data_IF_633680620823
#
_entry.id   IF_633680620823
#
_cell.length_a   1.000
_cell.length_b   1.000
_cell.length_c   1.000
_cell.angle_alpha   90.00
_cell.angle_beta   90.00
_cell.angle_gamma   90.00
#
_symmetry.space_group_name_H-M   'P 1'
#
loop_
_entity.id
_entity.type
_entity.pdbx_description
1 polymer ?
#
# COMPACT_ATOMS: atom_id res chain seq x y z
N UNK A 1 -4.79 0.97 1.44
CA UNK A 1 -5.19 2.79 0.91
C UNK A 1 -6.82 3.05 0.82
N UNK A 2 -7.19 3.94 1.59
CA UNK A 2 -8.64 3.76 1.50
C UNK A 2 -8.57 4.40 -0.07
N UNK A 3 -10.10 3.94 -0.73
CA UNK A 3 -10.86 3.79 -1.77
C UNK A 3 -11.46 5.39 -1.36
N UNK A 4 -11.45 6.07 -2.15
CA UNK A 4 -12.63 7.31 -2.34
C UNK A 4 -14.09 7.29 -2.70
N UNK A 5 -14.27 5.84 -2.80
CA UNK A 5 -15.51 5.31 -2.59
C UNK A 5 -15.88 4.57 -1.54
N UNK A 6 -14.92 4.48 -0.44
CA UNK A 6 -14.88 3.90 1.09
C UNK A 6 -15.64 4.50 1.60
N UNK A 7 -16.89 4.03 1.94
CA UNK A 7 -17.46 4.66 3.09
C UNK A 7 -17.73 4.40 4.46
N UNK A 8 -16.95 3.60 4.99
CA UNK A 8 -16.47 2.65 6.60
C UNK A 8 -16.38 4.19 7.18
N UNK A 9 -15.95 3.62 8.20
CA UNK A 9 -15.95 5.30 9.17
C UNK A 9 -14.34 5.39 9.34
N UNK A 10 -13.74 4.14 9.12
CA UNK A 10 -12.14 4.14 9.49
C UNK A 10 -11.46 4.37 8.23
N UNK A 11 -11.85 4.50 7.32
CA UNK A 11 -11.77 4.95 5.68
C UNK A 11 -11.87 6.29 6.00
N UNK A 12 -12.61 7.17 6.53
CA UNK A 12 -13.60 8.47 6.66
C UNK A 12 -12.10 9.40 7.73
N UNK A 13 -11.30 8.78 8.53
CA UNK A 13 -10.61 9.15 9.23
C UNK A 13 -9.21 9.24 8.74
N UNK A 14 -8.52 8.98 7.30
CA UNK A 14 -7.53 8.65 6.84
C UNK A 14 -7.39 9.13 5.58
N UNK A 15 -5.90 9.61 4.72
CA UNK A 15 -6.30 9.91 3.47
C UNK A 15 -6.66 9.31 2.59
N UNK A 16 -7.58 9.04 1.56
CA UNK A 16 -8.35 8.50 0.54
C UNK A 16 -6.58 8.49 -0.87
N UNK A 17 -6.69 7.55 -1.18
CA UNK A 17 -6.30 7.75 -2.93
C UNK A 17 -6.94 8.92 -3.35
N UNK A 18 -6.74 9.43 -4.37
CA UNK A 18 -7.45 10.58 -5.32
C UNK A 18 -7.17 10.02 -7.23
N UNK A 19 -7.49 9.14 -7.43
CA UNK A 19 -7.66 8.76 -8.97
C UNK A 19 -7.66 9.84 -9.86
N UNK A 20 -8.37 10.74 -9.14
CA UNK A 20 -8.42 12.19 -10.65
C UNK A 20 -6.66 12.84 -10.95
N UNK A 21 -5.94 12.64 -9.33
CA UNK A 21 -5.12 13.64 -9.46
C UNK A 21 -3.58 12.67 -10.34
N UNK A 22 -3.94 11.27 -11.31
CA UNK A 22 -3.14 10.40 -11.58
C UNK A 22 -3.22 9.73 -12.79
N UNK A 23 -2.41 9.93 -14.42
CA UNK A 23 -2.73 9.74 -15.17
C UNK A 23 -2.46 8.32 -15.73
N UNK A 24 -1.37 7.61 -14.74
CA UNK A 24 -1.00 6.20 -14.68
C UNK A 24 -1.85 5.28 -14.02
N UNK A 25 -2.88 6.16 -13.29
CA UNK A 25 -3.57 5.10 -12.67
C UNK A 25 -4.78 4.35 -13.44
N UNK A 26 -4.66 2.88 -13.30
CA UNK A 26 -5.64 1.55 -13.23
C UNK A 26 -6.26 1.26 -12.54
N UNK A 27 -7.30 0.91 -12.10
CA UNK A 27 -8.26 0.01 -11.28
C UNK A 27 -8.60 -1.12 -12.32
N UNK A 28 -8.13 -2.26 -11.15
CA UNK A 28 -8.58 -3.65 -11.70
C UNK A 28 -9.93 -4.09 -11.07
N UNK A 29 -10.64 -5.24 -11.99
CA UNK A 29 -11.70 -5.42 -11.53
C UNK A 29 -11.79 -6.52 -10.24
N UNK A 30 -10.35 -6.74 -10.20
CA UNK A 30 -9.69 -7.84 -9.24
C UNK A 30 -10.25 -7.72 -7.77
N UNK A 31 -10.94 -8.25 -7.11
CA UNK A 31 -11.33 -7.98 -5.46
C UNK A 31 -9.97 -8.76 -5.20
N UNK A 32 -9.89 -8.03 -3.75
CA UNK A 32 -8.88 -8.80 -2.89
C UNK A 32 -9.77 -8.70 -1.29
N UNK A 33 -9.53 -9.38 -0.20
CA UNK A 33 -9.37 -9.71 0.99
C UNK A 33 -8.38 -9.76 1.74
N UNK A 34 -7.65 -9.13 2.94
CA UNK A 34 -6.77 -9.63 3.93
C UNK A 34 -7.20 -9.15 5.26
N UNK A 35 -7.22 -10.36 6.17
CA UNK A 35 -7.19 -10.67 7.87
C UNK A 35 -6.48 -10.29 8.27
N UNK A 36 -6.31 -9.24 9.48
CA UNK A 36 -4.85 -8.64 9.80
C UNK A 36 -4.65 -8.93 11.63
N UNK A 37 -4.94 -10.24 11.97
CA UNK A 37 -5.74 -10.58 13.23
C UNK A 37 -7.12 -10.15 13.79
N UNK A 38 -7.61 -9.69 14.51
CA UNK A 38 -8.73 -9.44 14.62
C UNK A 38 -9.34 -8.08 13.49
N UNK A 39 -8.53 -7.39 12.69
CA UNK A 39 -9.02 -6.66 11.82
C UNK A 39 -9.39 -7.35 10.50
N UNK A 40 -9.86 -6.53 9.70
CA UNK A 40 -9.91 -7.06 8.01
C UNK A 40 -9.94 -5.79 7.16
N UNK A 41 -9.74 -6.02 6.43
CA UNK A 41 -10.04 -4.89 4.60
C UNK A 41 -9.88 -5.61 3.68
N UNK A 42 -10.85 -5.16 2.66
CA UNK A 42 -11.58 -5.65 1.07
C UNK A 42 -11.47 -4.55 0.55
N UNK A 43 -11.32 -5.10 -0.65
CA UNK A 43 -11.09 -3.77 -1.78
C UNK A 43 -11.03 -4.76 -3.14
N UNK A 44 -10.52 -3.82 -3.98
CA UNK A 44 -10.12 -3.64 -5.34
C UNK A 44 -8.80 -3.80 -5.23
N UNK A 45 -8.28 -4.88 -6.63
CA UNK A 45 -6.75 -4.19 -6.54
C UNK A 45 -6.54 -3.41 -7.88
N UNK A 46 -5.72 -2.17 -7.47
CA UNK A 46 -5.22 -0.96 -8.54
C UNK A 46 -4.12 -0.91 -9.08
N UNK A 47 -2.89 -0.52 -9.99
CA UNK A 47 -2.03 -0.19 -10.56
C UNK A 47 -1.75 0.95 -10.72
N UNK A 48 -0.60 1.53 -10.16
CA UNK A 48 -0.19 3.56 -10.36
C UNK A 48 1.00 3.43 -10.29
N UNK A 49 2.20 4.65 -10.39
CA UNK A 49 3.12 4.60 -10.07
C UNK A 49 3.66 5.16 -8.42
N UNK A 50 4.65 4.24 -7.93
CA UNK A 50 4.07 4.73 -6.54
C UNK A 50 5.49 5.45 -5.93
N UNK A 51 6.13 6.17 -5.86
CA UNK A 51 7.17 7.32 -5.32
C UNK A 51 7.57 7.18 -3.64
N UNK A 52 8.62 6.82 -3.28
CA UNK A 52 9.38 6.89 -1.80
C UNK A 52 10.67 7.61 -2.05
N UNK A 53 10.79 8.67 -1.51
CA UNK A 53 11.82 9.25 -1.10
C UNK A 53 12.36 9.76 -2.64
N UNK A 54 11.96 9.67 -3.50
CA UNK A 54 12.07 10.03 -4.82
C UNK A 54 11.99 9.04 -5.79
N UNK A 55 12.73 7.88 -4.92
CA UNK A 55 12.77 6.42 -5.71
C UNK A 55 11.18 6.30 -6.58
N UNK A 56 11.40 6.09 -7.90
CA UNK A 56 9.93 5.41 -8.36
C UNK A 56 9.85 4.12 -8.67
N UNK A 57 8.93 3.51 -8.16
CA UNK A 57 8.25 1.90 -8.89
C UNK A 57 7.16 2.28 -9.85
N UNK A 58 7.30 1.98 -11.63
CA UNK A 58 6.38 2.52 -12.23
C UNK A 58 5.69 1.08 -12.14
N UNK A 59 3.99 1.90 -12.61
CA UNK A 59 2.77 0.62 -12.18
C UNK A 59 3.12 -0.50 -11.19
N UNK A 60 3.09 0.39 -10.00
CA UNK A 60 3.05 -0.77 -8.64
C UNK A 60 1.90 -1.18 -8.45
N UNK A 61 1.60 -2.29 -8.17
CA UNK A 61 0.12 -2.91 -8.21
C UNK A 61 0.16 -3.00 -6.10
N UNK A 62 -1.28 -2.23 -6.23
CA UNK A 62 -1.56 -2.15 -4.74
C UNK A 62 -3.25 -2.33 -4.34
N UNK A 63 -3.79 -2.62 -3.36
CA UNK A 63 -4.82 -2.99 -2.99
C UNK A 63 -5.15 -1.44 -2.65
N UNK A 64 -6.84 -0.76 -2.64
CA UNK A 64 -7.61 -0.04 -2.83
C UNK A 64 -8.82 -0.60 -2.00
N UNK A 65 -8.61 0.26 -0.94
CA UNK A 65 -9.73 -0.50 0.28
C UNK A 65 -11.27 -0.06 -0.19
N UNK A 66 -12.11 -0.87 -0.22
CA UNK A 66 -13.63 -0.14 -0.08
C UNK A 66 -14.43 -0.28 1.55
N UNK A 67 -14.02 -1.24 2.12
CA UNK A 67 -13.91 -1.77 3.40
C UNK A 67 -13.09 -1.90 4.09
N UNK A 68 -12.74 -1.26 5.55
CA UNK A 68 -11.50 -1.12 6.24
C UNK A 68 -12.50 -1.70 7.76
N UNK A 69 -12.07 -2.33 8.56
CA UNK A 69 -12.73 -3.24 10.06
C UNK A 69 -12.61 -1.25 11.10
N UNK A 70 -13.39 -1.38 12.16
CA UNK A 70 -13.04 -1.06 13.11
C UNK A 70 -11.74 -0.76 13.95
N UNK A 71 -10.68 -1.45 13.86
CA UNK A 71 -9.69 -2.18 14.34
C UNK A 71 -8.38 -1.10 14.28
N UNK A 72 -9.06 -0.74 12.41
CA UNK A 72 -8.17 0.40 11.59
C UNK A 72 -8.79 1.93 11.76
N UNK A 73 -9.89 1.96 13.04
CA UNK A 73 -9.95 3.81 12.97
C UNK A 73 -8.39 3.73 14.14
N UNK A 74 -8.85 5.76 13.89
CA UNK A 74 -7.62 6.27 15.21
C UNK A 74 -5.84 5.94 14.49
N UNK A 75 -5.88 4.60 13.94
CA UNK A 75 -4.69 4.23 13.66
C UNK A 75 -3.76 5.97 12.62
N UNK A 76 -2.83 5.99 13.54
CA UNK A 76 -2.00 7.08 12.88
C UNK A 76 -1.07 6.93 11.53
N UNK A 77 -1.52 5.51 10.38
CA UNK A 77 -1.60 5.46 9.08
C UNK A 77 -2.14 5.18 8.54
N UNK A 78 -2.39 5.57 7.03
CA UNK A 78 -3.57 5.58 5.98
C UNK A 78 -3.26 3.95 5.09
N UNK A 79 -2.28 3.36 5.25
CA UNK A 79 -2.48 2.20 4.90
C UNK A 79 -0.72 1.08 5.55
N UNK A 80 -0.77 0.22 4.49
CA UNK A 80 0.37 -1.07 4.97
C UNK A 80 1.11 -0.99 3.99
N UNK A 81 2.62 -0.84 3.46
CA UNK A 81 3.72 -1.40 2.54
C UNK A 81 4.45 -2.56 2.90
N UNK A 82 4.25 -3.52 1.76
CA UNK A 82 4.55 -4.58 2.29
C UNK A 82 6.23 -5.00 1.90
N UNK A 83 6.85 -5.03 2.32
CA UNK A 83 8.20 -5.04 1.73
C UNK A 83 9.04 -6.83 2.15
N UNK A 84 7.97 -7.52 1.97
CA UNK A 84 8.28 -9.29 2.48
C UNK A 84 8.60 -9.31 0.69
N UNK A 85 9.27 -10.80 0.78
CA UNK A 85 9.21 -11.61 -0.56
C UNK A 85 8.40 -11.63 -1.52
N UNK A 86 8.02 -11.31 -3.07
CA UNK A 86 6.72 -11.58 -3.55
C UNK A 86 6.15 -12.95 -3.44
N UNK A 87 7.20 -13.83 -3.34
CA UNK A 87 6.54 -15.17 -3.02
C UNK A 87 5.44 -15.28 -1.65
N UNK A 88 5.58 -14.31 -0.56
CA UNK A 88 4.87 -13.95 0.37
C UNK A 88 3.64 -12.90 0.15
N UNK A 89 3.59 -12.64 -0.65
CA UNK A 89 2.11 -11.73 -1.74
C UNK A 89 1.26 -12.63 -1.65
N UNK A 90 0.00 -12.59 -0.75
CA UNK A 90 -1.63 -13.01 -0.98
C UNK A 90 -2.00 -12.90 -2.24
N UNK A 91 -1.71 -11.61 -2.71
CA UNK A 91 -1.98 -12.19 -4.47
C UNK A 91 -1.31 -12.57 -5.35
N UNK A 92 0.10 -12.74 -5.15
CA UNK A 92 1.06 -13.15 -5.45
C UNK A 92 2.25 -11.84 -6.84
N UNK A 93 1.74 -10.46 -6.10
CA UNK A 93 1.69 -9.17 -6.80
C UNK A 93 3.48 -9.34 -6.51
N UNK A 94 3.68 -8.08 -7.10
CA UNK A 94 5.22 -7.62 -7.22
C UNK A 94 5.22 -6.82 -6.31
N UNK A 95 6.07 -6.74 -5.38
CA UNK A 95 6.21 -5.68 -4.41
C UNK A 95 6.90 -4.41 -4.69
N UNK A 96 6.75 -3.49 -4.04
CA UNK A 96 7.51 -2.32 -3.92
C UNK A 96 8.94 -2.71 -4.38
N UNK A 97 9.60 -2.93 -3.43
CA UNK A 97 10.62 -3.47 -3.64
C UNK A 97 11.68 -4.08 -4.70
N UNK A 98 10.87 -4.93 -4.88
CA UNK A 98 11.35 -5.50 -5.93
C UNK A 98 10.66 -5.34 -7.33
N UNK A 99 10.06 -4.54 -7.72
CA UNK A 99 9.23 -3.35 -8.87
C UNK A 99 10.37 -2.62 -8.95
N UNK A 100 11.02 -2.00 -8.19
CA UNK A 100 12.44 -1.10 -7.94
C UNK A 100 13.38 -1.65 -8.43
N UNK A 101 13.99 -2.88 -7.93
CA UNK A 101 14.81 -3.37 -8.21
C UNK A 101 14.65 -3.96 -10.12
N UNK A 102 13.69 -4.52 -10.38
CA UNK A 102 13.75 -5.26 -11.42
C UNK A 102 13.91 -3.91 -12.69
N UNK A 103 13.48 -2.77 -12.06
CA UNK A 103 13.64 -1.54 -12.82
C UNK A 103 14.85 -0.35 -12.90
N UNK A 104 15.73 -0.98 -11.94
CA UNK A 104 16.60 -0.34 -12.09
C UNK A 104 17.22 1.30 -11.47
N UNK A 105 15.44 1.08 -10.26
CA UNK A 105 15.19 2.39 -9.59
C UNK A 105 16.41 2.60 -8.16
N UNK A 106 16.63 1.68 -7.84
CA UNK A 106 17.73 1.28 -6.57
C UNK A 106 18.94 1.08 -7.34
N UNK A 107 20.23 1.53 -6.40
CA UNK A 107 21.29 0.83 -7.32
C UNK A 107 22.30 -0.48 -6.48
N UNK A 108 21.28 -0.73 -5.35
CA UNK A 108 21.83 -2.08 -4.64
C UNK A 108 20.45 -2.83 -4.69
N UNK A 109 20.50 -4.23 -4.47
CA UNK A 109 19.29 -4.62 -4.78
C UNK A 109 19.43 -4.94 -2.70
N UNK A 110 19.32 -4.29 -1.37
CA UNK A 110 19.07 -4.24 -0.35
C UNK A 110 18.78 -3.09 0.32
N UNK A 111 17.91 -3.24 1.22
CA UNK A 111 17.77 -2.35 2.49
C UNK A 111 17.64 -2.22 3.62
N UNK A 112 17.99 -1.33 4.60
CA UNK A 112 18.17 -1.39 5.91
C UNK A 112 17.22 -0.68 6.55
N UNK A 113 17.10 -1.14 7.54
CA UNK A 113 16.77 -0.49 8.70
C UNK A 113 17.15 -0.20 10.04
N UNK A 114 17.92 1.34 9.73
CA UNK A 114 18.53 2.06 11.03
C UNK A 114 17.40 1.73 12.02
N UNK A 115 17.77 1.41 13.77
CA UNK A 115 16.75 1.44 14.59
C UNK A 115 17.22 2.65 15.29
N UNK A 116 16.37 3.53 15.36
CA UNK A 116 16.60 4.28 16.19
C UNK A 116 15.70 4.36 17.61
N UNK A 117 16.52 4.31 18.56
CA UNK A 117 16.26 4.54 20.11
C UNK A 117 14.97 6.09 19.98
N UNK A 118 13.84 6.03 19.92
CA UNK A 118 12.53 6.79 20.56
C UNK A 118 12.71 7.36 21.84
N UNK A 119 14.13 8.33 21.60
CA UNK A 119 14.18 8.75 23.07
C UNK A 119 13.72 10.26 22.74
N UNK A 120 11.86 9.85 23.39
CA UNK A 120 10.95 10.89 23.66
C UNK A 120 11.19 11.91 24.60
N UNK A 121 11.65 13.08 23.99
CA UNK A 121 11.56 13.79 24.63
C UNK A 121 10.81 14.88 25.28
#
# INVERSE_FOLDING_TARGET
IPSPDCNATACKQHNAFDPSKSKNFKLTKTPFKIQYGSGNVSGLIAKDDLSIAGIKSTGQIFGLTLNESKEFENVPYDGLMGMALDQLSTQNATTPFSNMVKQKSVKNPFFWLPSSTFAGS
#
